data_IF_879283319075
#
_entry.id   IF_879283319075
#
_cell.length_a   1.000
_cell.length_b   1.000
_cell.length_c   1.000
_cell.angle_alpha   90.00
_cell.angle_beta   90.00
_cell.angle_gamma   90.00
#
_symmetry.space_group_name_H-M   'P 1'
#
loop_
_entity.id
_entity.type
_entity.pdbx_description
1 polymer ?
#
# COMPACT_ATOMS: atom_id res chain seq x y z
N UNK A 1 -82.84 13.99 -49.86
CA UNK A 1 -82.03 12.85 -49.75
C UNK A 1 -81.00 12.40 -49.31
N UNK A 2 -80.98 11.54 -48.06
CA UNK A 2 -80.18 10.62 -48.06
C UNK A 2 -78.87 10.93 -47.11
N UNK A 3 -78.39 10.43 -46.20
CA UNK A 3 -77.30 9.75 -45.01
C UNK A 3 -75.94 9.86 -45.86
N UNK A 4 -75.30 9.65 -45.10
CA UNK A 4 -75.13 9.37 -43.78
C UNK A 4 -73.37 9.12 -43.48
N UNK A 5 -72.66 9.55 -42.40
CA UNK A 5 -71.50 9.10 -42.01
C UNK A 5 -71.08 7.63 -42.39
N UNK A 6 -69.78 7.72 -42.99
CA UNK A 6 -69.03 7.40 -42.87
C UNK A 6 -67.42 7.62 -42.43
N UNK A 7 -67.42 6.67 -40.97
CA UNK A 7 -66.34 6.62 -40.14
C UNK A 7 -65.97 5.37 -40.60
N UNK A 8 -64.88 5.39 -41.27
CA UNK A 8 -64.38 4.28 -41.07
C UNK A 8 -62.90 3.82 -40.82
N UNK A 9 -62.27 2.84 -39.61
CA UNK A 9 -61.94 2.85 -38.71
C UNK A 9 -60.45 2.59 -38.58
N UNK A 10 -59.66 3.36 -37.69
CA UNK A 10 -58.72 3.55 -36.87
C UNK A 10 -58.35 1.81 -36.71
N UNK A 11 -57.49 1.33 -37.41
CA UNK A 11 -56.98 -0.26 -37.08
C UNK A 11 -56.71 -0.26 -35.41
N UNK A 12 -57.92 -0.60 -34.66
CA UNK A 12 -57.21 -1.17 -33.38
C UNK A 12 -56.77 -1.94 -33.49
N UNK A 13 -54.76 -1.40 -32.80
CA UNK A 13 -53.85 -2.48 -32.75
C UNK A 13 -54.52 -3.31 -31.29
N UNK A 14 -54.66 -4.53 -32.32
CA UNK A 14 -55.20 -5.83 -31.29
C UNK A 14 -54.16 -5.90 -29.91
N UNK A 15 -54.68 -5.68 -28.86
CA UNK A 15 -54.09 -6.11 -27.70
C UNK A 15 -53.82 -7.74 -28.22
N UNK A 16 -53.09 -8.29 -28.85
CA UNK A 16 -52.65 -9.81 -28.89
C UNK A 16 -51.28 -10.15 -27.89
N UNK A 17 -51.49 -10.63 -27.01
CA UNK A 17 -50.90 -11.79 -26.22
C UNK A 17 -49.27 -11.30 -25.89
N UNK A 18 -49.61 -10.48 -24.98
CA UNK A 18 -48.07 -10.24 -24.18
C UNK A 18 -47.98 -11.33 -23.47
N UNK A 19 -48.24 -12.65 -23.73
CA UNK A 19 -47.96 -13.55 -23.41
C UNK A 19 -46.63 -13.37 -21.50
N UNK A 20 -47.82 -13.72 -20.47
CA UNK A 20 -46.44 -13.43 -19.29
C UNK A 20 -45.40 -14.23 -19.83
N UNK A 21 -44.52 -13.51 -19.12
CA UNK A 21 -42.63 -14.14 -19.45
C UNK A 21 -42.58 -15.10 -18.21
N UNK A 22 -43.09 -16.39 -18.29
CA UNK A 22 -43.12 -17.64 -17.78
C UNK A 22 -41.72 -17.92 -17.17
N UNK A 23 -41.25 -16.74 -16.33
CA UNK A 23 -40.02 -16.67 -15.53
C UNK A 23 -40.41 -18.25 -15.50
N UNK A 24 -39.44 -19.12 -15.72
CA UNK A 24 -38.89 -20.59 -15.28
C UNK A 24 -37.87 -20.07 -14.73
N UNK A 25 -38.03 -19.40 -12.94
CA UNK A 25 -36.91 -19.80 -12.26
C UNK A 25 -36.60 -21.26 -11.85
N UNK A 26 -35.63 -21.36 -12.38
CA UNK A 26 -35.04 -22.52 -11.74
C UNK A 26 -34.88 -22.50 -9.79
N UNK A 27 -35.58 -23.30 -9.62
CA UNK A 27 -35.19 -23.18 -7.90
C UNK A 27 -34.09 -24.11 -7.95
N UNK A 28 -33.32 -23.71 -7.63
CA UNK A 28 -32.19 -24.80 -8.01
C UNK A 28 -32.37 -25.28 -6.11
N UNK A 29 -32.61 -26.34 -6.25
CA UNK A 29 -32.72 -27.34 -5.21
C UNK A 29 -31.37 -27.43 -4.63
N UNK A 30 -30.69 -26.24 -4.08
CA UNK A 30 -29.70 -27.27 -3.57
C UNK A 30 -29.32 -27.86 -2.54
N UNK A 31 -28.89 -29.39 -3.47
CA UNK A 31 -29.06 -30.59 -2.95
C UNK A 31 -28.47 -30.09 -1.06
N UNK A 32 -29.21 -30.86 -0.20
CA UNK A 32 -28.98 -30.62 1.04
C UNK A 32 -27.23 -30.59 1.63
N UNK A 33 -26.63 -31.73 0.96
CA UNK A 33 -25.15 -31.79 1.16
C UNK A 33 -24.68 -30.68 0.64
N UNK A 34 -24.56 -29.89 -0.41
CA UNK A 34 -23.46 -28.54 -0.51
C UNK A 34 -23.44 -28.02 0.51
N UNK A 35 -24.58 -27.33 1.47
CA UNK A 35 -24.63 -26.44 2.70
C UNK A 35 -23.20 -26.67 3.80
N UNK A 36 -23.42 -28.22 4.26
CA UNK A 36 -22.34 -28.17 5.39
C UNK A 36 -20.99 -28.62 4.22
N UNK A 37 -20.50 -28.58 2.96
CA UNK A 37 -19.27 -28.97 2.05
C UNK A 37 -18.96 -26.90 1.92
N UNK A 38 -20.18 -26.20 1.54
CA UNK A 38 -19.23 -25.16 1.44
C UNK A 38 -18.99 -24.51 2.89
N UNK A 39 -20.12 -24.76 3.85
CA UNK A 39 -19.32 -24.52 5.38
C UNK A 39 -18.38 -24.89 6.13
N UNK A 40 -17.64 -26.01 5.58
CA UNK A 40 -16.67 -27.01 5.92
C UNK A 40 -15.75 -25.95 4.86
N UNK A 41 -15.64 -25.90 4.06
CA UNK A 41 -14.77 -24.73 3.00
C UNK A 41 -14.81 -23.17 3.54
N UNK A 42 -15.72 -23.14 3.86
CA UNK A 42 -15.63 -21.38 4.52
C UNK A 42 -14.94 -21.65 6.04
N UNK A 43 -15.11 -22.46 6.77
CA UNK A 43 -14.62 -22.57 7.75
C UNK A 43 -12.70 -22.87 7.76
N UNK A 44 -12.46 -23.67 6.56
CA UNK A 44 -11.54 -24.32 6.86
C UNK A 44 -10.09 -22.58 5.69
N UNK A 45 -11.37 -21.77 4.73
CA UNK A 45 -10.43 -20.62 4.65
C UNK A 45 -10.38 -19.56 5.88
N UNK A 46 -11.49 -19.46 6.64
CA UNK A 46 -11.84 -18.27 7.39
C UNK A 46 -10.93 -18.58 8.64
N UNK A 47 -10.62 -19.78 8.98
CA UNK A 47 -9.90 -20.11 10.23
C UNK A 47 -8.17 -19.62 9.70
N UNK A 48 -7.82 -20.05 8.43
CA UNK A 48 -6.78 -19.59 7.50
C UNK A 48 -6.08 -18.50 7.96
N UNK A 49 -6.78 -17.59 7.47
CA UNK A 49 -7.06 -15.72 7.61
C UNK A 49 -6.75 -14.97 9.32
N UNK A 50 -7.44 -15.87 10.02
CA UNK A 50 -6.86 -15.29 11.13
C UNK A 50 -5.54 -15.78 11.54
N UNK A 51 -5.38 -16.74 11.43
CA UNK A 51 -4.09 -17.67 12.20
C UNK A 51 -2.55 -16.63 11.93
N UNK A 52 -2.68 -16.30 10.41
CA UNK A 52 -1.31 -15.03 10.10
C UNK A 52 -1.33 -13.90 10.93
N UNK A 53 -2.16 -12.95 11.67
CA UNK A 53 -2.69 -11.94 12.34
C UNK A 53 -1.96 -12.39 13.85
N UNK A 54 -2.24 -13.87 14.19
CA UNK A 54 -1.68 -14.11 15.76
C UNK A 54 -0.73 -14.19 15.61
N UNK A 55 0.46 -14.57 14.70
CA UNK A 55 1.86 -14.36 14.99
C UNK A 55 1.92 -13.14 14.28
N UNK A 56 1.90 -12.09 15.01
CA UNK A 56 3.10 -11.26 14.97
C UNK A 56 4.56 -11.59 14.88
N UNK A 57 5.30 -10.93 14.21
CA UNK A 57 6.68 -11.97 13.90
C UNK A 57 6.66 -11.01 15.30
N UNK A 58 7.52 -11.58 16.48
CA UNK A 58 7.65 -11.61 17.32
C UNK A 58 9.03 -11.40 17.51
N UNK A 59 9.00 -9.80 18.16
CA UNK A 59 10.24 -8.87 18.35
C UNK A 59 11.44 -9.54 18.45
N UNK A 60 12.33 -10.22 17.32
CA UNK A 60 13.37 -10.95 17.48
C UNK A 60 14.13 -10.13 18.32
N UNK A 61 14.32 -10.14 19.78
CA UNK A 61 15.43 -9.71 20.86
C UNK A 61 16.84 -10.18 20.13
N UNK A 62 17.54 -9.17 19.59
CA UNK A 62 19.09 -9.91 18.96
C UNK A 62 19.88 -10.68 19.98
N UNK A 63 20.23 -11.93 20.19
CA UNK A 63 20.51 -12.69 20.92
C UNK A 63 22.28 -11.63 20.35
N UNK A 64 22.73 -11.00 21.58
CA UNK A 64 23.88 -10.77 21.46
C UNK A 64 24.77 -12.08 21.14
N UNK A 65 25.57 -12.03 19.94
CA UNK A 65 26.31 -13.78 19.76
C UNK A 65 27.62 -13.12 21.65
N UNK A 66 27.13 -14.55 22.40
CA UNK A 66 27.86 -15.00 23.19
C UNK A 66 29.20 -15.53 22.26
N UNK A 67 30.38 -15.15 22.17
CA UNK A 67 31.28 -15.82 21.74
C UNK A 67 31.31 -16.91 23.01
N UNK A 68 31.99 -18.01 22.01
CA UNK A 68 31.84 -19.58 22.79
C UNK A 68 34.09 -19.17 22.72
N UNK A 69 33.93 -18.65 23.78
CA UNK A 69 35.27 -19.02 24.52
C UNK A 69 35.38 -19.92 25.56
N UNK A 70 36.03 -21.34 24.75
CA UNK A 70 36.45 -22.21 25.48
C UNK A 70 37.50 -22.45 26.56
N UNK A 71 36.94 -23.07 27.91
CA UNK A 71 37.88 -23.64 28.64
C UNK A 71 39.18 -23.07 28.74
N UNK A 72 39.93 -22.06 29.13
CA UNK A 72 41.45 -22.73 29.74
C UNK A 72 40.85 -22.56 31.10
N UNK A 73 41.58 -24.05 31.86
CA UNK A 73 41.71 -23.03 33.20
C UNK A 73 42.94 -22.91 33.98
N UNK A 74 42.97 -22.33 35.27
CA UNK A 74 43.96 -22.02 35.89
C UNK A 74 44.41 -20.60 36.03
N UNK A 75 44.18 -19.81 37.12
CA UNK A 75 44.99 -18.96 38.10
C UNK A 75 45.56 -18.38 37.80
N UNK A 76 45.19 -16.70 37.79
CA UNK A 76 45.63 -15.68 38.15
C UNK A 76 44.87 -14.35 38.70
N UNK A 77 45.15 -14.24 40.05
CA UNK A 77 44.53 -13.14 40.87
C UNK A 77 44.36 -11.57 40.42
N UNK A 78 42.81 -11.15 40.39
CA UNK A 78 42.72 -9.71 40.53
C UNK A 78 43.77 -8.86 41.24
N UNK A 79 44.14 -7.60 40.50
CA UNK A 79 43.83 -6.88 40.93
C UNK A 79 43.92 -5.35 40.13
N UNK A 80 42.71 -4.27 40.40
CA UNK A 80 42.91 -2.75 39.98
C UNK A 80 42.46 -2.35 38.80
N UNK A 81 40.93 -1.91 38.51
CA UNK A 81 40.80 -0.48 39.25
C UNK A 81 41.22 0.66 38.36
N UNK A 82 40.46 1.57 37.72
CA UNK A 82 40.58 2.91 37.14
C UNK A 82 40.58 2.72 35.52
N UNK A 83 39.20 3.09 35.30
CA UNK A 83 39.34 4.52 35.00
C UNK A 83 40.06 4.96 33.48
N UNK A 84 39.17 5.08 32.53
CA UNK A 84 39.14 6.15 31.47
C UNK A 84 37.93 6.00 29.99
N UNK A 85 36.86 6.77 29.95
CA UNK A 85 37.45 7.36 28.60
C UNK A 85 38.45 8.47 28.73
N UNK A 86 38.79 8.99 27.37
CA UNK A 86 38.69 8.48 25.87
C UNK A 86 39.36 8.74 25.02
N UNK A 87 39.23 8.66 23.90
CA UNK A 87 40.09 9.09 22.37
C UNK A 87 40.84 7.91 21.60
N UNK A 88 40.20 7.91 20.26
CA UNK A 88 41.19 8.22 19.10
C UNK A 88 40.64 7.68 18.18
N UNK A 89 40.23 8.85 17.29
CA UNK A 89 40.03 8.73 15.59
C UNK A 89 41.34 8.87 15.19
N UNK A 90 41.73 7.93 14.28
CA UNK A 90 42.30 8.94 12.95
C UNK A 90 41.71 8.60 11.43
N UNK A 91 40.47 9.25 11.11
CA UNK A 91 40.65 10.25 9.88
C UNK A 91 41.41 9.97 8.78
N UNK A 92 40.90 9.73 7.34
CA UNK A 92 41.23 10.19 5.84
C UNK A 92 41.99 9.06 5.15
N UNK A 93 41.49 8.55 4.18
CA UNK A 93 41.67 9.58 2.83
C UNK A 93 41.14 9.08 2.10
N UNK A 94 40.48 9.45 0.74
CA UNK A 94 41.08 10.40 -0.31
C UNK A 94 39.65 10.69 -0.62
N UNK A 95 39.42 12.12 -1.18
CA UNK A 95 38.40 12.65 -1.52
C UNK A 95 39.39 12.52 -3.26
N UNK A 96 38.08 12.34 -3.87
CA UNK A 96 38.50 12.15 -5.49
C UNK A 96 37.30 13.96 -5.43
N UNK A 97 37.64 15.11 -5.39
CA UNK A 97 37.37 16.07 -6.47
C UNK A 97 36.97 15.82 -7.71
N UNK A 98 35.32 15.96 -7.99
CA UNK A 98 35.24 15.89 -9.16
C UNK A 98 34.33 17.66 -9.43
N UNK A 99 35.50 18.29 -9.86
CA UNK A 99 34.27 19.58 -9.83
C UNK A 99 34.36 19.87 -11.26
N UNK A 100 33.27 21.04 -11.64
CA UNK A 100 32.35 21.49 -12.80
C UNK A 100 31.86 20.58 -13.90
N UNK A 101 30.39 20.21 -13.72
CA UNK A 101 29.57 20.93 -14.74
C UNK A 101 28.73 21.37 -14.26
N UNK A 102 28.40 22.60 -14.58
CA UNK A 102 26.85 23.98 -14.35
C UNK A 102 26.01 23.32 -14.69
N UNK A 103 25.16 22.38 -14.01
CA UNK A 103 23.49 22.57 -14.44
C UNK A 103 22.83 22.65 -13.33
N UNK A 104 21.93 24.02 -13.26
CA UNK A 104 21.06 24.68 -12.27
C UNK A 104 19.84 24.30 -12.95
N UNK A 105 19.77 22.59 -12.33
CA UNK A 105 18.27 21.80 -12.64
C UNK A 105 18.50 20.34 -11.35
N UNK A 106 19.52 20.39 -10.70
CA UNK A 106 19.08 19.27 -9.69
C UNK A 106 18.40 19.38 -8.44
N UNK A 107 18.49 20.51 -8.51
CA UNK A 107 17.23 20.84 -7.54
C UNK A 107 15.88 19.97 -7.36
N UNK A 108 15.23 19.86 -8.57
CA UNK A 108 14.01 19.37 -8.70
C UNK A 108 13.90 18.05 -8.82
N UNK A 109 15.23 17.15 -8.84
CA UNK A 109 15.34 15.69 -8.74
C UNK A 109 14.58 15.18 -7.30
N UNK A 110 13.68 14.01 -7.69
CA UNK A 110 12.99 13.30 -6.52
C UNK A 110 13.63 11.74 -6.70
N UNK A 111 14.18 11.42 -5.67
CA UNK A 111 15.01 9.92 -5.62
C UNK A 111 13.70 8.53 -6.34
N UNK A 112 14.29 7.65 -6.90
CA UNK A 112 12.79 6.73 -7.03
C UNK A 112 12.33 6.06 -5.47
N UNK A 113 11.08 6.40 -5.98
CA UNK A 113 9.99 5.91 -4.48
C UNK A 113 9.61 4.33 -4.29
N UNK A 114 9.23 3.57 -3.86
CA UNK A 114 8.90 2.22 -3.91
C UNK A 114 7.71 2.04 -2.80
N UNK A 115 6.20 2.27 -3.43
CA UNK A 115 5.34 2.36 -2.90
C UNK A 115 4.81 0.92 -2.87
N UNK A 116 4.97 -0.03 -1.51
CA UNK A 116 4.39 -1.36 -1.26
C UNK A 116 3.06 -1.58 -0.78
N UNK A 117 2.66 -0.75 -0.09
CA UNK A 117 1.17 -0.74 0.81
C UNK A 117 0.67 0.80 0.86
N UNK A 118 -0.51 0.51 0.62
CA UNK A 118 -1.67 1.66 0.96
C UNK A 118 -2.64 1.29 2.18
N UNK A 119 -3.07 2.08 2.93
CA UNK A 119 -4.28 2.23 3.72
C UNK A 119 -5.07 3.02 4.04
N UNK A 120 -6.31 3.02 3.91
CA UNK A 120 -7.17 4.64 3.79
C UNK A 120 -7.77 4.10 5.09
N UNK A 121 -8.30 5.19 5.45
CA UNK A 121 -9.02 5.10 6.90
C UNK A 121 -9.80 6.58 6.41
N UNK A 122 -11.06 7.33 6.92
CA UNK A 122 -12.04 8.18 7.00
C UNK A 122 -11.04 9.50 7.99
N UNK A 123 -10.85 8.91 9.03
CA UNK A 123 -9.50 9.05 10.18
C UNK A 123 -8.29 9.89 8.96
N UNK A 124 -7.91 10.90 9.52
CA UNK A 124 -6.41 11.32 8.77
C UNK A 124 -5.00 10.75 9.66
N UNK A 125 -5.45 10.42 10.58
CA UNK A 125 -4.52 9.96 11.61
C UNK A 125 -4.37 8.19 11.31
N UNK A 126 -4.83 7.90 10.74
CA UNK A 126 -5.39 6.33 10.60
C UNK A 126 -4.92 6.08 9.47
N UNK A 127 -4.38 6.72 7.87
CA UNK A 127 -4.39 6.82 6.63
C UNK A 127 -2.80 6.22 6.93
N UNK A 128 -2.23 5.12 6.32
CA UNK A 128 -0.54 5.10 6.39
C UNK A 128 -0.33 4.61 4.79
N UNK A 129 0.52 5.01 4.41
CA UNK A 129 1.78 4.41 3.52
C UNK A 129 2.68 3.69 3.55
N UNK A 130 3.24 2.91 2.88
CA UNK A 130 4.83 2.28 2.87
C UNK A 130 5.71 2.91 1.55
N UNK A 131 6.38 3.32 1.68
CA UNK A 131 7.57 4.18 1.02
C UNK A 131 8.86 3.32 1.13
N UNK A 132 9.62 2.88 0.36
CA UNK A 132 10.77 2.65 0.60
C UNK A 132 11.10 1.85 1.69
N UNK A 133 9.98 0.83 2.46
CA UNK A 133 9.99 0.02 3.39
C UNK A 133 9.29 0.49 4.45
N UNK A 134 9.47 1.62 4.53
CA UNK A 134 9.28 2.19 6.36
C UNK A 134 7.15 3.19 5.88
N UNK A 135 6.66 2.63 6.95
CA UNK A 135 5.40 3.25 7.24
C UNK A 135 5.79 5.14 7.28
N UNK A 136 4.42 6.04 6.91
CA UNK A 136 4.22 7.07 6.69
C UNK A 136 2.88 7.56 6.78
N UNK A 137 2.48 8.03 7.55
CA UNK A 137 1.41 9.10 8.01
C UNK A 137 1.48 10.45 7.02
N UNK A 138 0.21 10.81 7.46
CA UNK A 138 0.03 12.47 6.52
C UNK A 138 0.44 13.70 7.18
N UNK A 139 1.17 14.11 6.22
CA UNK A 139 2.12 15.33 7.06
C UNK A 139 3.23 14.81 7.51
N UNK A 140 3.36 13.57 7.17
CA UNK A 140 5.11 13.08 7.40
C UNK A 140 6.17 12.78 6.44
N UNK A 141 7.15 13.03 6.42
CA UNK A 141 8.26 13.00 5.31
C UNK A 141 9.34 11.72 5.30
N UNK A 142 8.84 11.26 4.39
CA UNK A 142 9.75 10.32 3.71
C UNK A 142 11.14 10.30 3.22
N UNK A 143 11.23 11.55 2.73
CA UNK A 143 12.45 12.16 2.03
C UNK A 143 12.67 13.99 2.55
N UNK A 144 14.12 14.05 2.43
CA UNK A 144 14.06 15.40 2.44
C UNK A 144 13.21 16.41 1.75
N UNK A 145 12.67 17.50 1.72
CA UNK A 145 11.84 18.40 1.49
C UNK A 145 10.80 17.92 0.71
N UNK A 146 10.21 16.44 0.53
CA UNK A 146 9.26 15.52 0.30
C UNK A 146 7.85 15.21 1.63
N UNK A 147 7.18 15.77 1.43
CA UNK A 147 6.06 15.77 2.40
C UNK A 147 4.53 14.86 2.11
N UNK A 148 4.16 14.19 2.82
CA UNK A 148 2.83 13.39 2.15
C UNK A 148 1.53 14.54 2.63
N UNK A 149 0.92 15.59 1.46
CA UNK A 149 0.14 16.47 2.37
C UNK A 149 -1.32 15.62 2.70
N UNK A 150 -1.41 14.31 1.73
CA UNK A 150 -3.08 13.73 1.78
C UNK A 150 -2.81 12.40 1.01
N UNK A 151 -3.45 11.77 2.13
CA UNK A 151 -3.53 10.06 1.31
C UNK A 151 -4.79 9.90 1.62
N UNK A 152 -5.02 9.68 -0.19
CA UNK A 152 -6.75 9.39 -0.98
C UNK A 152 -6.64 8.43 -0.85
N UNK A 153 -8.26 7.91 -1.26
CA UNK A 153 -7.97 6.17 -1.49
C UNK A 153 -7.39 5.31 -2.57
N UNK A 154 -7.51 6.09 -3.66
CA UNK A 154 -6.46 5.58 -4.78
C UNK A 154 -5.54 6.26 -5.56
N UNK A 155 -5.36 7.32 -4.58
CA UNK A 155 -3.95 8.12 -4.65
C UNK A 155 -3.25 8.80 -3.94
N UNK A 156 -2.15 9.09 -3.43
CA UNK A 156 -1.39 10.15 -2.52
C UNK A 156 -0.82 11.15 -3.00
N UNK A 157 -1.11 12.45 -2.46
CA UNK A 157 -0.56 13.86 -2.64
C UNK A 157 0.49 13.95 -1.82
N UNK A 158 1.78 14.21 -2.65
CA UNK A 158 2.90 14.54 -2.32
C UNK A 158 2.91 16.37 -2.27
N UNK A 159 4.17 16.90 -1.56
CA UNK A 159 4.66 18.07 -1.57
C UNK A 159 6.18 17.64 -1.80
N UNK A 160 6.81 17.86 -2.99
CA UNK A 160 8.55 18.16 -3.39
C UNK A 160 8.75 19.44 -3.24
N UNK A 161 9.75 20.13 -2.42
CA UNK A 161 9.85 21.75 -2.40
C UNK A 161 9.21 22.46 -2.81
N UNK A 162 7.99 22.24 -2.33
CA UNK A 162 6.53 23.15 -2.76
C UNK A 162 5.91 22.69 -3.68
N UNK A 163 6.19 22.11 -4.79
CA UNK A 163 5.75 21.40 -5.90
C UNK A 163 4.59 20.11 -5.62
N UNK A 164 3.86 20.27 -5.57
CA UNK A 164 2.68 19.26 -5.72
C UNK A 164 2.50 18.20 -6.84
N UNK A 165 2.54 16.82 -6.34
CA UNK A 165 2.03 15.69 -7.30
C UNK A 165 1.42 14.78 -6.52
N UNK A 166 1.12 14.01 -7.66
CA UNK A 166 -0.35 12.95 -7.70
C UNK A 166 0.75 12.06 -7.60
N UNK A 167 0.43 10.71 -6.73
CA UNK A 167 0.94 8.99 -7.08
C UNK A 167 0.22 8.04 -7.03
N UNK A 168 -0.55 7.37 -7.96
CA UNK A 168 -1.34 6.24 -7.58
C UNK A 168 -0.85 5.32 -6.37
N UNK A 169 -1.83 5.17 -5.52
CA UNK A 169 -1.83 3.92 -4.67
C UNK A 169 -0.61 2.53 -5.50
N UNK A 170 0.05 2.60 -4.26
CA UNK A 170 0.81 1.58 -5.33
C UNK A 170 2.10 1.86 -6.51
N UNK A 171 1.45 2.49 -6.77
CA UNK A 171 2.73 2.59 -8.03
C UNK A 171 3.77 3.70 -7.43
N UNK A 172 4.82 2.92 -8.22
CA UNK A 172 6.50 3.20 -8.25
C UNK A 172 6.56 4.51 -8.62
N UNK A 173 7.24 5.14 -8.00
CA UNK A 173 7.94 6.78 -9.21
C UNK A 173 9.59 6.26 -8.93
N UNK A 174 9.67 6.39 -10.56
CA UNK A 174 11.25 5.33 -10.96
C UNK A 174 12.23 6.65 -10.49
N UNK A 175 11.88 7.86 -10.44
CA UNK A 175 13.31 8.70 -9.81
C UNK A 175 12.94 9.98 -10.96
N UNK A 176 13.14 11.20 -10.72
CA UNK A 176 13.14 12.17 -12.00
C UNK A 176 12.81 13.28 -11.53
N UNK A 177 12.51 14.37 -11.97
CA UNK A 177 12.09 15.59 -12.25
C UNK A 177 9.81 15.52 -11.96
N UNK A 178 9.65 16.58 -10.81
CA UNK A 178 8.11 15.90 -10.79
C UNK A 178 7.30 16.55 -11.94
N UNK A 179 7.92 17.32 -12.83
CA UNK A 179 7.45 18.04 -13.93
C UNK A 179 6.98 16.62 -15.12
N UNK A 180 7.70 15.42 -14.96
CA UNK A 180 7.64 14.62 -15.25
C UNK A 180 6.59 13.45 -15.13
N UNK A 181 5.83 14.32 -14.01
CA UNK A 181 4.92 12.98 -13.28
C UNK A 181 3.58 12.58 -14.50
N UNK A 182 3.45 11.30 -14.33
CA UNK A 182 2.72 10.54 -15.37
C UNK A 182 1.42 11.05 -14.70
N UNK A 183 0.62 11.74 -15.28
CA UNK A 183 -0.58 12.54 -14.79
C UNK A 183 -1.93 11.20 -15.66
N UNK A 184 -2.21 10.95 -14.76
CA UNK A 184 -2.99 9.75 -15.17
C UNK A 184 -3.90 9.78 -16.35
N UNK A 185 -3.68 8.95 -17.45
CA UNK A 185 -4.63 8.93 -18.88
C UNK A 185 -6.25 8.40 -18.52
#
# INVERSE_FOLDING_TARGET
MIRHDEECPMPAVSVRDAGSPVMVGTMVQVPWLTVPLYAALFIALGWFGGEQWRNAPAAQKPLVPVAHAALVPLSQPAPQQAASVPVSAPTKQKAQASVEEESPLEEDYLPALRYSAHIYASSEDKRTIVINGQSWLEGQSPLPNLVIEQIQQDLTVFSFKGNTFTLAALDDWPGGIIADSPQGQ
#
